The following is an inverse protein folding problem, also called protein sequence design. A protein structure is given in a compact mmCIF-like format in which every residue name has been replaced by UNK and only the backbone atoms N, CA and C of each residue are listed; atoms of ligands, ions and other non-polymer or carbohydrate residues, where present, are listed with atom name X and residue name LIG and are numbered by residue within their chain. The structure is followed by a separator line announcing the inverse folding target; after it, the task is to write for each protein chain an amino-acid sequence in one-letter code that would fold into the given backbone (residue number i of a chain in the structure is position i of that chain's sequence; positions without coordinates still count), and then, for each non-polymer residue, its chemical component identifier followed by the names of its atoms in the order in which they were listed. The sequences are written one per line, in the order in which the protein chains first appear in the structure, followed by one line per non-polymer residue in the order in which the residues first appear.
data_IF_635946122345
#
_entry.id   IF_635946122345
#
_cell.length_a   1.000
_cell.length_b   1.000
_cell.length_c   1.000
_cell.angle_alpha   90.00
_cell.angle_beta   90.00
_cell.angle_gamma   90.00
#
_symmetry.space_group_name_H-M   'P 1'
#
loop_
_entity.id
_entity.type
_entity.pdbx_description
1 polymer ?
#
# COMPACT_ATOMS: atom_id res chain seq x y z
N UNK A 1 -26.29 -35.06 -24.08
CA UNK A 1 -27.60 -34.47 -23.78
C UNK A 1 -26.78 -34.09 -22.35
N UNK A 2 -26.81 -32.47 -22.54
CA UNK A 2 -26.73 -31.62 -21.55
C UNK A 2 -27.92 -31.59 -20.89
N UNK A 3 -27.82 -31.48 -19.17
CA UNK A 3 -29.20 -32.18 -18.47
C UNK A 3 -29.93 -30.24 -18.35
N UNK A 4 -31.10 -30.81 -18.25
CA UNK A 4 -32.34 -29.64 -18.71
C UNK A 4 -31.97 -28.62 -16.99
N UNK A 5 -31.34 -29.35 -16.04
CA UNK A 5 -30.91 -28.11 -14.90
C UNK A 5 -30.07 -26.90 -15.23
N UNK A 6 -29.20 -27.26 -15.74
CA UNK A 6 -28.14 -26.24 -16.20
C UNK A 6 -29.03 -25.10 -17.02
N UNK A 7 -29.67 -25.72 -18.28
CA UNK A 7 -30.70 -24.25 -18.83
C UNK A 7 -31.36 -24.16 -17.93
N UNK A 8 -32.11 -24.40 -17.01
CA UNK A 8 -32.92 -23.79 -15.78
C UNK A 8 -32.31 -22.80 -14.70
N UNK A 9 -31.19 -23.29 -14.41
CA UNK A 9 -30.14 -22.41 -13.56
C UNK A 9 -29.94 -21.04 -14.33
N UNK A 10 -29.70 -21.07 -15.16
CA UNK A 10 -29.11 -19.75 -16.49
C UNK A 10 -30.60 -18.63 -16.54
N UNK A 11 -31.93 -19.64 -16.82
CA UNK A 11 -33.02 -18.81 -16.92
C UNK A 11 -33.18 -18.49 -15.61
N UNK A 12 -33.14 -18.95 -14.68
CA UNK A 12 -33.55 -18.35 -13.45
C UNK A 12 -32.76 -17.26 -13.32
N UNK A 13 -31.12 -17.19 -13.20
CA UNK A 13 -30.36 -16.19 -12.77
C UNK A 13 -30.92 -15.22 -14.05
N UNK A 14 -30.87 -14.85 -15.41
CA UNK A 14 -31.59 -14.22 -16.08
C UNK A 14 -33.12 -13.99 -15.79
N UNK A 15 -33.86 -14.17 -14.71
CA UNK A 15 -35.04 -13.60 -14.66
C UNK A 15 -34.93 -13.39 -13.35
N UNK A 16 -34.27 -13.31 -12.42
CA UNK A 16 -33.85 -12.64 -11.00
C UNK A 16 -33.23 -11.33 -11.24
N UNK A 17 -31.74 -11.02 -12.45
CA UNK A 17 -31.36 -9.67 -12.98
C UNK A 17 -32.21 -9.23 -13.48
N UNK A 18 -33.70 -9.46 -14.10
CA UNK A 18 -34.37 -8.22 -14.75
C UNK A 18 -35.30 -8.05 -13.88
N UNK A 19 -36.35 -8.70 -13.17
CA UNK A 19 -36.60 -8.65 -11.92
C UNK A 19 -35.73 -7.52 -11.15
N UNK A 20 -34.76 -7.52 -10.50
CA UNK A 20 -33.58 -6.63 -10.18
C UNK A 20 -33.74 -5.30 -10.60
N UNK A 21 -33.27 -5.18 -12.21
CA UNK A 21 -33.73 -4.27 -12.78
C UNK A 21 -34.65 -3.61 -13.13
N UNK A 22 -35.91 -4.35 -13.30
CA UNK A 22 -37.23 -3.59 -13.05
C UNK A 22 -37.36 -2.98 -11.02
N UNK A 23 -37.34 -3.34 -10.55
CA UNK A 23 -37.20 -3.15 -9.28
C UNK A 23 -36.56 -2.27 -9.16
N UNK A 24 -35.24 -1.89 -9.48
CA UNK A 24 -34.19 -0.54 -9.66
C UNK A 24 -35.13 0.51 -10.36
N UNK A 25 -35.57 0.63 -11.50
CA UNK A 25 -36.09 1.22 -12.52
C UNK A 25 -37.48 1.74 -12.18
N UNK A 26 -38.36 0.60 -10.94
CA UNK A 26 -39.21 1.29 -10.63
C UNK A 26 -39.30 2.03 -9.56
N UNK A 27 -37.98 2.54 -8.86
CA UNK A 27 -37.63 3.06 -7.80
C UNK A 27 -37.66 4.52 -8.90
N UNK A 28 -36.72 4.38 -9.36
CA UNK A 28 -36.74 6.00 -10.06
C UNK A 28 -37.70 6.89 -10.48
N UNK A 29 -38.66 5.66 -11.39
CA UNK A 29 -39.53 6.54 -11.84
C UNK A 29 -40.95 6.83 -11.02
N UNK A 30 -41.47 6.26 -9.90
CA UNK A 30 -42.14 6.93 -8.47
C UNK A 30 -41.18 7.90 -7.67
N UNK A 31 -40.08 8.34 -7.80
CA UNK A 31 -39.32 9.76 -6.86
C UNK A 31 -39.39 10.67 -8.12
N UNK A 32 -39.87 10.67 -8.79
CA UNK A 32 -39.82 11.66 -10.40
C UNK A 32 -41.08 12.30 -10.55
N UNK A 33 -42.03 11.56 -9.88
CA UNK A 33 -43.72 12.16 -10.30
C UNK A 33 -43.88 12.85 -8.73
N UNK A 34 -43.50 12.95 -7.78
CA UNK A 34 -44.02 13.65 -6.21
C UNK A 34 -44.14 14.99 -6.44
N UNK A 35 -42.59 15.38 -7.31
CA UNK A 35 -41.94 16.99 -6.78
C UNK A 35 -42.12 18.44 -7.54
N UNK A 36 -43.62 18.03 -8.28
CA UNK A 36 -43.96 18.99 -8.63
C UNK A 36 -45.66 19.04 -8.09
N UNK A 37 -45.87 19.66 -7.08
CA UNK A 37 -46.96 20.46 -6.96
C UNK A 37 -46.84 21.23 -5.20
N UNK A 38 -46.84 22.70 -5.46
CA UNK A 38 -47.29 23.07 -4.05
C UNK A 38 -45.71 23.76 -3.18
N UNK A 39 -46.13 24.93 -2.98
CA UNK A 39 -45.56 26.47 -2.85
C UNK A 39 -46.06 26.53 -0.85
N UNK A 40 -44.63 27.34 -0.59
CA UNK A 40 -44.98 28.44 0.68
C UNK A 40 -45.07 27.28 2.29
N UNK A 41 -43.76 28.20 2.91
CA UNK A 41 -43.50 28.76 4.29
C UNK A 41 -43.26 27.75 4.99
N UNK A 42 -41.46 28.38 5.51
CA UNK A 42 -41.29 28.13 6.80
C UNK A 42 -40.35 27.21 7.64
N UNK A 43 -38.73 27.47 7.86
CA UNK A 43 -38.23 27.02 8.74
C UNK A 43 -37.34 25.40 8.58
N UNK A 44 -36.03 25.57 9.17
CA UNK A 44 -35.42 24.41 9.85
C UNK A 44 -35.01 23.49 8.44
N UNK A 45 -33.65 23.49 9.06
CA UNK A 45 -32.71 22.48 7.98
C UNK A 45 -33.04 21.35 8.88
N UNK A 46 -32.29 20.03 8.40
CA UNK A 46 -31.53 19.58 7.87
C UNK A 46 -31.11 18.82 6.79
N UNK A 47 -29.61 18.31 6.48
CA UNK A 47 -28.50 17.15 5.87
C UNK A 47 -29.07 16.97 4.18
N UNK A 48 -28.55 17.57 2.92
CA UNK A 48 -28.17 16.74 2.28
C UNK A 48 -27.63 15.37 2.03
N UNK A 49 -28.44 14.33 1.50
CA UNK A 49 -27.82 12.89 1.67
C UNK A 49 -27.21 13.00 0.24
N UNK A 50 -25.79 13.26 0.08
CA UNK A 50 -25.47 12.82 -1.13
C UNK A 50 -25.25 11.74 -1.49
N UNK A 51 -26.14 11.10 -2.70
CA UNK A 51 -25.91 9.41 -2.79
C UNK A 51 -24.72 9.54 -3.92
N UNK A 52 -23.54 9.11 -3.74
CA UNK A 52 -22.50 8.62 -4.62
C UNK A 52 -22.06 7.24 -3.84
N UNK A 53 -22.30 6.51 -4.29
CA UNK A 53 -22.13 5.17 -3.84
C UNK A 53 -22.71 3.74 -4.74
N UNK A 54 -23.17 4.04 -5.88
CA UNK A 54 -23.83 3.00 -6.89
C UNK A 54 -22.72 3.35 -8.20
N UNK A 55 -22.41 3.83 -8.68
CA UNK A 55 -21.86 4.59 -9.85
C UNK A 55 -20.17 4.32 -10.25
N UNK A 56 -20.01 3.38 -9.18
CA UNK A 56 -18.10 3.39 -9.61
C UNK A 56 -18.01 1.82 -9.74
N UNK A 57 -18.81 0.92 -9.52
CA UNK A 57 -18.46 -0.77 -9.23
C UNK A 57 -19.15 -0.94 -10.95
N UNK A 58 -19.52 -0.16 -11.32
CA UNK A 58 -20.10 -0.35 -13.24
C UNK A 58 -18.73 0.54 -13.83
N UNK A 59 -17.76 1.66 -13.72
CA UNK A 59 -17.18 2.01 -14.50
C UNK A 59 -15.62 1.49 -14.65
N UNK A 60 -15.24 0.53 -13.67
CA UNK A 60 -14.10 -0.10 -13.34
C UNK A 60 -13.59 -1.43 -14.38
N UNK A 61 -14.71 -1.88 -14.99
CA UNK A 61 -15.03 -2.79 -16.04
C UNK A 61 -14.50 -2.45 -17.28
N UNK A 62 -14.65 -0.84 -17.91
CA UNK A 62 -14.49 -0.33 -19.08
C UNK A 62 -13.04 0.30 -19.37
N UNK A 63 -12.18 0.03 -18.12
CA UNK A 63 -11.17 1.23 -18.61
C UNK A 63 -9.66 0.53 -18.21
N UNK A 64 -9.80 -0.81 -18.61
CA UNK A 64 -8.57 -1.58 -18.99
C UNK A 64 -8.26 -2.27 -20.51
N UNK A 65 -8.88 -1.04 -21.47
CA UNK A 65 -8.94 -1.44 -23.55
C UNK A 65 -8.39 -0.53 -24.02
N UNK A 66 -7.85 0.72 -23.04
CA UNK A 66 -7.55 1.82 -24.18
C UNK A 66 -5.98 2.58 -23.47
N UNK A 67 -4.97 1.64 -23.07
CA UNK A 67 -3.80 1.81 -22.93
C UNK A 67 -2.85 1.21 -24.14
N UNK A 68 -3.31 0.86 -25.07
CA UNK A 68 -2.71 0.55 -26.38
C UNK A 68 -2.82 0.88 -27.52
N UNK A 69 -3.00 2.39 -27.67
CA UNK A 69 -2.35 3.14 -29.17
C UNK A 69 -2.18 4.52 -28.95
N UNK A 70 -0.79 4.43 -28.99
CA UNK A 70 -0.32 5.74 -29.65
C UNK A 70 1.14 6.05 -29.44
N UNK A 71 1.89 5.53 -30.78
CA UNK A 71 2.62 5.95 -30.99
C UNK A 71 4.34 6.55 -30.18
N UNK A 72 5.26 5.86 -30.69
CA UNK A 72 6.87 6.31 -30.69
C UNK A 72 7.26 7.21 -31.88
N UNK A 73 7.45 8.40 -31.45
CA UNK A 73 8.17 9.02 -32.23
C UNK A 73 10.08 9.51 -31.38
N UNK A 74 10.83 9.08 -32.16
CA UNK A 74 12.26 9.47 -32.55
C UNK A 74 13.20 9.59 -31.53
N UNK A 75 14.69 10.09 -31.39
CA UNK A 75 15.16 9.32 -32.76
C UNK A 75 16.82 8.35 -32.39
N UNK A 76 17.45 7.89 -33.74
CA UNK A 76 19.04 7.92 -33.98
C UNK A 76 19.71 6.97 -32.74
N UNK A 77 19.90 5.77 -33.39
CA UNK A 77 21.91 5.66 -33.36
C UNK A 77 21.89 4.40 -34.53
N UNK A 78 23.12 5.11 -35.03
CA UNK A 78 24.14 4.57 -35.99
C UNK A 78 24.08 3.47 -36.59
N UNK A 79 24.14 3.23 -38.11
CA UNK A 79 24.85 1.83 -38.39
C UNK A 79 26.22 1.80 -38.32
N UNK A 80 27.03 0.61 -38.50
CA UNK A 80 28.57 0.78 -38.70
C UNK A 80 28.22 -0.49 -39.75
N UNK A 81 28.70 -0.46 -41.28
CA UNK A 81 29.25 -1.31 -42.04
C UNK A 81 30.43 -2.08 -42.04
N UNK A 82 30.30 -3.35 -41.77
CA UNK A 82 31.89 -3.35 -42.83
C UNK A 82 31.48 -4.99 -43.70
N UNK A 83 31.90 -4.76 -44.99
CA UNK A 83 32.01 -5.32 -46.09
C UNK A 83 32.31 -6.66 -45.81
N UNK A 84 31.80 -7.24 -46.71
CA UNK A 84 32.68 -8.82 -47.57
C UNK A 84 32.66 -9.53 -48.63
N UNK A 85 33.36 -10.05 -49.52
CA UNK A 85 32.97 -9.81 -51.13
C UNK A 85 32.12 -11.10 -51.22
N UNK A 86 31.90 -10.98 -52.71
CA UNK A 86 30.98 -11.83 -53.49
C UNK A 86 31.99 -13.15 -54.37
N UNK A 87 31.48 -14.41 -54.60
CA UNK A 87 31.90 -15.03 -55.31
C UNK A 87 32.14 -16.45 -54.69
N UNK A 88 31.49 -17.44 -55.39
CA UNK A 88 30.61 -17.56 -56.58
C UNK A 88 30.18 -19.60 -56.77
N UNK A 89 29.73 -20.09 -57.47
CA UNK A 89 29.70 -21.33 -58.36
C UNK A 89 28.54 -22.59 -57.84
N UNK A 90 27.68 -21.95 -58.33
CA UNK A 90 26.05 -23.49 -58.45
C UNK A 90 27.05 -24.52 -59.35
N UNK A 91 27.01 -25.60 -58.67
CA UNK A 91 27.14 -27.30 -59.20
C UNK A 91 27.19 -27.99 -57.79
N UNK A 92 26.07 -29.15 -58.13
CA UNK A 92 26.61 -30.50 -57.68
C UNK A 92 26.01 -30.88 -56.60
N UNK A 93 24.63 -30.66 -56.14
CA UNK A 93 23.99 -30.89 -55.11
C UNK A 93 23.51 -32.78 -55.53
N UNK A 94 23.38 -33.49 -56.59
CA UNK A 94 22.72 -34.51 -56.90
C UNK A 94 23.97 -36.12 -56.86
N UNK A 95 24.91 -35.90 -56.06
CA UNK A 95 25.63 -37.34 -56.38
C UNK A 95 26.38 -37.68 -54.89
N UNK A 96 26.00 -36.92 -53.94
CA UNK A 96 26.66 -37.24 -52.86
C UNK A 96 26.19 -37.80 -51.47
N UNK A 97 24.52 -38.24 -51.65
CA UNK A 97 23.81 -38.95 -50.84
C UNK A 97 23.46 -40.70 -51.24
N UNK A 98 24.44 -41.23 -52.11
CA UNK A 98 24.77 -42.83 -52.48
C UNK A 98 25.74 -43.64 -51.95
N UNK A 99 26.35 -42.96 -50.78
CA UNK A 99 27.97 -43.84 -50.67
C UNK A 99 28.12 -43.39 -49.19
N UNK A 100 27.00 -43.70 -48.33
CA UNK A 100 27.59 -43.55 -46.78
C UNK A 100 25.76 -44.24 -46.08
N UNK A 101 26.19 -45.54 -46.16
CA UNK A 101 25.13 -46.04 -45.15
C UNK A 101 25.31 -45.47 -43.66
N UNK A 102 23.82 -45.17 -43.68
CA UNK A 102 23.66 -44.19 -42.06
C UNK A 102 22.46 -45.32 -41.90
N UNK A 103 22.75 -45.80 -40.95
CA UNK A 103 21.15 -46.33 -40.02
C UNK A 103 20.79 -45.16 -39.37
N UNK A 104 19.47 -44.74 -39.39
CA UNK A 104 19.18 -43.34 -38.86
C UNK A 104 18.83 -43.61 -37.67
N UNK A 105 20.05 -43.46 -36.56
CA UNK A 105 19.82 -42.99 -35.00
C UNK A 105 19.07 -41.75 -35.40
N UNK A 106 18.01 -41.44 -34.96
CA UNK A 106 17.50 -40.28 -34.40
C UNK A 106 17.35 -40.19 -32.90
N UNK A 107 18.17 -38.99 -32.45
CA UNK A 107 18.46 -38.40 -31.44
C UNK A 107 17.78 -38.03 -30.86
N UNK A 108 16.82 -38.49 -29.90
CA UNK A 108 15.59 -37.62 -29.28
C UNK A 108 16.06 -36.37 -28.18
N UNK A 109 16.19 -35.66 -29.02
CA UNK A 109 17.01 -34.41 -28.17
C UNK A 109 15.91 -33.18 -27.42
N UNK A 110 14.74 -33.68 -27.97
CA UNK A 110 13.52 -32.68 -26.98
C UNK A 110 12.12 -33.72 -27.35
N UNK A 111 11.07 -33.72 -26.46
CA UNK A 111 10.10 -34.17 -25.87
C UNK A 111 9.05 -33.17 -27.48
N UNK A 112 8.07 -34.70 -28.08
CA UNK A 112 7.44 -34.08 -29.40
C UNK A 112 6.49 -33.21 -29.01
N UNK A 113 6.02 -32.18 -29.82
CA UNK A 113 4.84 -31.26 -29.82
C UNK A 113 3.61 -31.99 -28.67
N UNK A 114 3.02 -33.43 -29.46
CA UNK A 114 2.15 -34.18 -29.32
C UNK A 114 2.70 -34.54 -26.72
N UNK A 115 3.45 -35.14 -27.01
CA UNK A 115 4.14 -35.17 -25.43
C UNK A 115 4.18 -33.49 -24.74
N UNK A 116 4.80 -32.43 -25.47
CA UNK A 116 4.47 -31.19 -24.38
C UNK A 116 3.02 -31.00 -24.56
N UNK A 117 2.17 -30.84 -25.24
CA UNK A 117 0.66 -30.59 -25.10
C UNK A 117 0.08 -31.44 -24.44
N UNK A 118 0.27 -32.61 -24.02
CA UNK A 118 -0.36 -33.82 -22.60
C UNK A 118 0.35 -33.35 -21.60
N UNK A 119 1.56 -32.89 -21.33
CA UNK A 119 2.18 -32.44 -19.68
C UNK A 119 1.28 -31.08 -19.66
N UNK A 120 1.24 -30.37 -20.85
CA UNK A 120 0.90 -28.86 -20.66
C UNK A 120 -1.14 -29.07 -20.17
N UNK A 121 -1.81 -29.50 -20.43
CA UNK A 121 -3.10 -30.01 -20.39
C UNK A 121 -3.09 -30.36 -18.81
N UNK A 122 -2.05 -31.80 -18.34
CA UNK A 122 -2.01 -31.93 -17.35
C UNK A 122 -1.62 -31.11 -16.42
N UNK A 123 -0.76 -30.27 -16.36
CA UNK A 123 -0.54 -29.30 -15.16
C UNK A 123 -1.59 -27.93 -15.36
N UNK A 124 -2.05 -27.66 -16.56
CA UNK A 124 -3.44 -26.49 -16.62
C UNK A 124 -3.91 -27.22 -15.33
N UNK A 125 -5.09 -28.21 -15.82
CA UNK A 125 -5.87 -29.06 -14.55
C UNK A 125 -5.35 -28.48 -13.43
N UNK A 126 -4.25 -29.03 -12.71
CA UNK A 126 -3.44 -29.43 -11.73
C UNK A 126 -3.78 -28.17 -11.08
N UNK A 127 -3.11 -27.18 -12.22
CA UNK A 127 -2.95 -25.14 -11.68
C UNK A 127 -4.13 -24.84 -11.12
N UNK A 128 -5.60 -25.17 -12.15
CA UNK A 128 -6.87 -24.97 -11.68
C UNK A 128 -7.37 -25.34 -10.89
N UNK A 129 -7.11 -26.51 -10.35
CA UNK A 129 -7.62 -27.11 -8.84
C UNK A 129 -6.69 -26.39 -7.48
N UNK A 130 -5.43 -26.34 -7.47
CA UNK A 130 -4.72 -25.30 -6.71
C UNK A 130 -5.23 -23.80 -6.60
N UNK A 131 -5.90 -23.03 -7.84
CA UNK A 131 -6.38 -22.17 -7.77
C UNK A 131 -5.42 -20.98 -8.27
N UNK A 132 -4.38 -21.45 -9.18
CA UNK A 132 -3.76 -20.71 -10.15
C UNK A 132 -4.23 -20.44 -11.05
N UNK A 133 -4.59 -19.63 -12.02
CA UNK A 133 -4.56 -19.02 -13.13
C UNK A 133 -3.93 -19.89 -14.30
N UNK A 134 -3.79 -20.71 -15.06
CA UNK A 134 -3.15 -21.27 -15.80
C UNK A 134 -3.06 -20.69 -16.99
N UNK A 135 -4.33 -20.25 -17.65
CA UNK A 135 -4.24 -19.63 -18.59
C UNK A 135 -2.76 -18.14 -18.58
N UNK A 136 -3.09 -17.37 -17.41
CA UNK A 136 -2.48 -16.01 -17.11
C UNK A 136 -0.69 -16.56 -16.85
N UNK A 137 -0.82 -17.66 -16.42
CA UNK A 137 0.93 -18.06 -16.16
C UNK A 137 0.88 -18.81 -17.52
N UNK A 138 0.71 -19.23 -18.25
CA UNK A 138 1.05 -19.95 -19.72
C UNK A 138 1.68 -18.52 -20.38
N UNK A 139 0.98 -17.72 -20.08
CA UNK A 139 1.27 -16.21 -21.05
C UNK A 139 2.58 -15.57 -20.24
N UNK A 140 2.61 -15.80 -19.15
CA UNK A 140 3.79 -14.56 -18.48
C UNK A 140 5.04 -15.69 -19.14
N UNK A 141 4.70 -17.06 -18.53
CA UNK A 141 5.75 -17.80 -19.66
C UNK A 141 6.52 -17.59 -20.86
N UNK A 142 5.52 -17.11 -21.83
CA UNK A 142 5.98 -17.27 -22.93
C UNK A 142 6.09 -15.92 -23.01
N UNK A 143 5.99 -14.86 -22.38
CA UNK A 143 6.64 -13.91 -22.63
C UNK A 143 7.93 -13.77 -22.01
N UNK A 144 8.46 -14.32 -20.88
CA UNK A 144 9.70 -15.02 -20.23
C UNK A 144 10.62 -15.40 -21.31
N UNK A 145 9.91 -15.85 -21.87
CA UNK A 145 11.06 -16.68 -23.65
C UNK A 145 11.11 -15.70 -24.85
N UNK A 146 10.44 -14.58 -24.78
CA UNK A 146 10.78 -13.64 -25.90
C UNK A 146 10.96 -12.59 -25.71
N UNK A 147 10.70 -11.57 -23.77
CA UNK A 147 11.90 -10.55 -23.31
C UNK A 147 12.73 -11.13 -22.87
N UNK A 148 14.10 -10.44 -22.86
CA UNK A 148 15.16 -10.33 -21.28
C UNK A 148 14.40 -10.12 -19.99
N UNK A 149 13.65 -9.30 -20.13
CA UNK A 149 12.36 -9.39 -18.43
C UNK A 149 12.02 -10.92 -18.88
N UNK A 150 12.59 -11.42 -18.33
CA UNK A 150 11.56 -12.95 -18.05
C UNK A 150 10.94 -12.41 -16.43
N UNK A 151 10.34 -11.11 -15.66
CA UNK A 151 9.59 -11.55 -14.65
C UNK A 151 8.29 -11.16 -14.76
N UNK A 152 7.20 -11.49 -14.11
CA UNK A 152 6.12 -11.66 -14.03
C UNK A 152 5.71 -11.07 -12.12
N UNK A 153 5.35 -10.03 -11.84
CA UNK A 153 4.77 -9.86 -11.04
C UNK A 153 4.12 -10.39 -9.69
N UNK A 154 3.22 -11.07 -10.51
CA UNK A 154 2.23 -12.13 -9.70
C UNK A 154 2.96 -13.40 -9.14
N UNK A 155 3.51 -13.78 -10.56
CA UNK A 155 3.91 -15.51 -10.25
C UNK A 155 5.25 -15.47 -9.66
N UNK A 156 6.31 -14.86 -10.56
CA UNK A 156 7.67 -14.50 -10.05
C UNK A 156 8.99 -15.30 -10.85
N UNK A 157 10.06 -14.73 -11.04
CA UNK A 157 10.73 -15.58 -11.72
C UNK A 157 10.67 -17.13 -11.70
N UNK A 158 10.18 -18.14 -10.44
CA UNK A 158 11.04 -19.32 -9.55
C UNK A 158 9.70 -20.04 -10.56
N UNK A 159 8.36 -19.41 -10.06
CA UNK A 159 7.57 -20.20 -10.53
C UNK A 159 7.32 -20.32 -12.00
N UNK A 160 7.59 -19.18 -12.70
CA UNK A 160 8.19 -19.22 -14.11
C UNK A 160 8.86 -20.43 -14.55
N UNK A 161 9.80 -20.61 -14.21
CA UNK A 161 10.94 -21.84 -14.20
C UNK A 161 10.60 -23.06 -13.44
N UNK A 162 9.90 -22.81 -12.59
CA UNK A 162 9.24 -24.50 -12.47
C UNK A 162 8.39 -25.04 -13.83
N UNK A 163 7.21 -23.80 -13.96
CA UNK A 163 6.45 -24.26 -15.40
C UNK A 163 7.25 -24.61 -16.62
N UNK A 164 7.89 -23.78 -16.63
CA UNK A 164 8.84 -24.01 -18.18
C UNK A 164 9.63 -25.23 -18.15
N UNK A 165 10.47 -25.60 -16.91
CA UNK A 165 10.91 -26.96 -17.02
C UNK A 165 10.00 -27.95 -16.89
N UNK A 166 8.50 -27.91 -16.43
CA UNK A 166 8.13 -29.39 -16.53
C UNK A 166 7.33 -29.20 -18.19
N UNK A 167 7.35 -28.80 -19.21
CA UNK A 167 6.76 -28.10 -20.30
C UNK A 167 8.06 -28.62 -21.27
N UNK A 168 9.46 -27.82 -20.62
CA UNK A 168 9.93 -27.96 -21.57
C UNK A 168 11.31 -28.16 -21.07
N UNK A 169 11.58 -29.44 -20.09
CA UNK A 169 12.57 -30.43 -19.53
C UNK A 169 14.10 -30.60 -20.72
N UNK A 170 15.12 -29.84 -19.88
CA UNK A 170 16.70 -29.71 -20.08
C UNK A 170 16.70 -31.49 -20.86
N UNK A 171 17.70 -32.06 -21.83
CA UNK A 171 17.49 -32.58 -22.74
C UNK A 171 18.41 -33.96 -21.86
N UNK A 172 19.09 -33.40 -20.49
CA UNK A 172 19.66 -34.85 -19.95
C UNK A 172 18.40 -34.79 -19.06
N UNK A 173 17.23 -34.46 -19.00
CA UNK A 173 15.83 -34.99 -18.01
C UNK A 173 14.89 -35.43 -19.30
N UNK A 174 14.91 -35.67 -20.17
CA UNK A 174 13.80 -36.00 -21.40
C UNK A 174 13.87 -37.38 -21.21
N UNK A 175 14.38 -38.10 -20.92
CA UNK A 175 14.37 -39.56 -20.81
C UNK A 175 13.50 -39.88 -19.21
N UNK A 176 13.89 -39.14 -18.37
CA UNK A 176 12.81 -39.01 -17.03
C UNK A 176 11.67 -38.43 -17.12
N UNK A 177 11.24 -37.37 -17.76
CA UNK A 177 10.14 -36.58 -18.09
C UNK A 177 8.90 -37.73 -19.02
N UNK A 178 9.68 -38.68 -19.98
CA UNK A 178 9.02 -39.68 -20.43
C UNK A 178 8.43 -40.99 -19.61
N UNK A 179 9.49 -41.27 -18.50
CA UNK A 179 8.84 -42.58 -17.84
C UNK A 179 8.09 -41.96 -16.78
N UNK A 180 8.03 -40.89 -16.67
CA UNK A 180 7.32 -40.23 -15.47
C UNK A 180 5.49 -40.13 -15.30
N UNK A 181 4.78 -40.39 -14.81
CA UNK A 181 3.94 -40.26 -14.77
C UNK A 181 2.93 -38.99 -14.82
N UNK A 182 2.82 -38.55 -16.36
CA UNK A 182 2.55 -36.84 -16.09
C UNK A 182 1.54 -36.16 -15.59
N UNK A 183 0.53 -36.97 -14.52
CA UNK A 183 -0.66 -36.22 -14.04
C UNK A 183 -0.06 -36.11 -12.82
N UNK A 184 0.34 -37.14 -12.07
CA UNK A 184 1.39 -37.36 -10.39
C UNK A 184 2.53 -36.13 -10.65
N UNK A 185 3.37 -36.41 -11.83
CA UNK A 185 3.91 -35.22 -12.01
C UNK A 185 4.02 -33.78 -12.23
N UNK A 186 2.69 -33.89 -12.85
CA UNK A 186 1.54 -32.39 -12.74
C UNK A 186 1.46 -31.46 -11.24
N UNK A 187 0.62 -32.78 -10.83
CA UNK A 187 0.28 -32.82 -9.50
C UNK A 187 1.23 -31.50 -8.47
N UNK A 188 2.34 -32.18 -8.51
CA UNK A 188 3.67 -32.01 -7.99
C UNK A 188 4.18 -30.47 -8.08
N UNK A 189 4.34 -30.62 -9.45
CA UNK A 189 4.46 -29.01 -9.95
C UNK A 189 3.41 -27.89 -9.66
N UNK A 190 2.22 -28.23 -9.92
CA UNK A 190 1.10 -27.56 -9.48
C UNK A 190 1.52 -26.74 -8.25
N UNK A 191 1.92 -27.49 -7.53
CA UNK A 191 1.90 -26.94 -6.01
C UNK A 191 2.97 -26.42 -5.28
N UNK A 192 4.40 -26.93 -6.15
CA UNK A 192 5.30 -26.42 -6.09
C UNK A 192 5.42 -24.86 -6.77
N UNK A 193 4.07 -24.57 -7.96
CA UNK A 193 4.36 -23.53 -8.38
C UNK A 193 3.33 -22.58 -7.50
N UNK A 194 2.03 -22.95 -6.65
CA UNK A 194 1.68 -21.92 -5.85
C UNK A 194 2.84 -21.74 -4.92
N UNK A 195 3.57 -22.84 -4.58
CA UNK A 195 4.00 -22.46 -3.10
C UNK A 195 5.26 -20.99 -3.59
N UNK A 196 5.64 -21.23 -4.91
CA UNK A 196 6.77 -20.46 -4.98
C UNK A 196 5.74 -18.80 -5.60
N UNK A 197 4.71 -18.60 -6.26
CA UNK A 197 3.92 -17.78 -6.17
C UNK A 197 3.60 -16.81 -5.26
N UNK A 198 3.12 -17.97 -4.52
CA UNK A 198 2.97 -17.37 -2.73
C UNK A 198 3.99 -16.71 -2.33
N UNK A 199 5.10 -17.43 -2.06
CA UNK A 199 6.28 -16.92 -1.68
C UNK A 199 6.83 -15.56 -2.47
N UNK A 200 6.57 -15.10 -3.68
CA UNK A 200 6.94 -14.47 -4.90
C UNK A 200 6.27 -12.84 -3.90
N UNK A 201 4.69 -13.09 -3.93
CA UNK A 201 3.99 -12.23 -3.64
C UNK A 201 4.50 -11.97 -1.97
N UNK A 202 4.62 -12.66 -1.31
CA UNK A 202 4.42 -12.36 -0.06
C UNK A 202 5.90 -11.57 0.02
N UNK A 203 7.05 -11.81 -0.39
CA UNK A 203 8.10 -11.27 -0.69
C UNK A 203 7.72 -9.48 -1.05
N UNK A 204 7.38 -9.65 -1.94
CA UNK A 204 6.86 -8.33 -2.51
C UNK A 204 6.04 -7.40 -1.49
N UNK A 205 4.99 -8.11 -1.27
CA UNK A 205 4.45 -7.41 0.27
C UNK A 205 5.13 -7.30 0.96
N UNK A 206 6.44 -8.31 1.57
CA UNK A 206 7.71 -7.96 2.82
C UNK A 206 8.15 -6.54 2.07
N UNK A 207 8.64 -6.27 1.20
CA UNK A 207 8.95 -5.19 0.59
C UNK A 207 8.39 -3.95 0.77
N UNK A 208 7.34 -3.44 0.28
CA UNK A 208 6.15 -2.99 0.76
C UNK A 208 6.33 -2.51 2.15
N UNK A 209 5.88 -3.82 2.77
CA UNK A 209 6.08 -3.64 4.08
C UNK A 209 6.80 -2.63 5.06
N UNK A 210 8.53 -3.23 4.66
CA UNK A 210 9.71 -2.61 5.13
C UNK A 210 10.20 -1.62 4.63
N UNK A 211 9.78 -0.82 4.35
CA UNK A 211 10.50 0.65 3.57
C UNK A 211 11.02 1.40 5.39
N UNK A 212 10.84 1.25 6.06
CA UNK A 212 11.18 2.35 7.46
C UNK A 212 12.49 1.37 8.15
N UNK A 213 13.01 -0.03 7.67
CA UNK A 213 13.92 -0.28 8.33
C UNK A 213 15.61 -0.01 7.74
N UNK A 214 15.83 0.00 6.62
CA UNK A 214 17.07 0.29 5.58
C UNK A 214 16.91 1.96 5.07
N UNK A 215 16.70 2.55 5.67
CA UNK A 215 16.78 4.09 5.51
C UNK A 215 18.06 4.44 5.44
N UNK A 216 19.34 4.81 3.83
CA UNK A 216 20.73 5.45 4.39
C UNK A 216 20.40 7.08 4.83
N UNK A 217 21.56 7.77 4.95
CA UNK A 217 21.85 9.00 5.37
C UNK A 217 21.13 9.89 4.55
N UNK A 218 21.44 9.64 3.23
CA UNK A 218 20.98 9.95 1.38
C UNK A 218 19.62 10.17 1.38
N UNK A 219 18.93 9.13 1.90
CA UNK A 219 17.31 8.56 2.16
C UNK A 219 16.42 9.13 3.32
N UNK A 220 16.85 9.60 4.32
CA UNK A 220 16.75 10.67 5.10
C UNK A 220 16.66 11.52 4.76
N UNK A 221 17.60 12.26 4.14
CA UNK A 221 17.66 13.55 3.75
C UNK A 221 16.36 14.08 2.74
N UNK A 222 16.58 13.46 1.47
CA UNK A 222 15.00 13.15 1.00
C UNK A 222 13.55 13.22 1.65
N UNK A 223 13.68 12.35 2.54
CA UNK A 223 12.47 11.93 3.74
C UNK A 223 11.93 13.03 4.25
N UNK A 224 12.82 14.07 4.30
CA UNK A 224 12.77 15.39 5.13
C UNK A 224 11.68 16.01 4.20
N UNK A 225 12.01 15.80 2.90
CA UNK A 225 11.39 16.61 1.72
C UNK A 225 10.20 16.50 1.01
N UNK A 226 9.57 15.15 1.69
CA UNK A 226 8.68 14.22 1.34
C UNK A 226 7.02 14.30 2.20
N UNK A 227 7.59 15.23 3.27
CA UNK A 227 6.86 15.02 4.86
C UNK A 227 5.78 16.18 4.81
N UNK A 228 4.75 15.39 4.72
CA UNK A 228 3.20 16.37 5.09
C UNK A 228 3.69 16.79 6.51
N UNK A 229 3.85 18.24 6.62
CA UNK A 229 3.77 18.48 7.85
C UNK A 229 2.25 19.40 8.15
N UNK A 230 2.31 19.35 9.55
CA UNK A 230 1.16 20.50 10.17
C UNK A 230 1.21 21.23 11.77
N UNK A 231 0.56 22.12 11.40
CA UNK A 231 0.89 22.79 13.02
C UNK A 231 0.41 22.06 13.67
N UNK A 232 1.33 21.10 14.45
CA UNK A 232 1.36 20.44 15.32
C UNK A 232 2.20 19.87 16.29
N UNK A 233 2.15 20.19 17.44
CA UNK A 233 3.51 19.75 18.71
C UNK A 233 2.96 18.84 19.41
N UNK A 234 3.84 17.86 19.66
CA UNK A 234 3.29 17.27 21.10
C UNK A 234 4.49 17.32 22.31
N UNK A 235 3.75 17.60 23.16
CA UNK A 235 4.47 18.34 24.83
C UNK A 235 5.02 16.90 25.53
N UNK A 236 6.00 16.52 25.88
CA UNK A 236 6.30 15.39 26.57
C UNK A 236 6.22 15.86 27.78
N UNK A 237 5.53 15.91 28.89
CA UNK A 237 5.82 16.53 30.08
C UNK A 237 6.37 14.96 31.16
N UNK A 238 7.35 15.23 31.28
CA UNK A 238 8.29 14.35 32.33
C UNK A 238 8.28 12.37 32.30
N UNK A 239 7.41 12.50 30.61
CA UNK A 239 7.49 10.72 30.72
C UNK A 239 8.27 9.82 31.03
N UNK A 240 8.58 8.66 31.67
CA UNK A 240 9.63 7.99 31.92
C UNK A 240 10.19 7.28 31.23
N UNK A 241 9.09 6.19 30.27
CA UNK A 241 9.14 5.67 29.26
C UNK A 241 9.89 5.64 28.07
N UNK A 242 11.20 5.41 27.76
CA UNK A 242 11.50 5.56 26.32
C UNK A 242 11.06 4.95 25.65
N UNK A 243 10.35 3.46 25.79
CA UNK A 243 9.87 3.31 24.48
C UNK A 243 8.03 3.68 24.32
N UNK A 244 7.47 3.99 25.43
CA UNK A 244 6.48 5.11 25.42
C UNK A 244 6.81 6.51 23.90
N UNK A 245 8.08 7.16 24.61
CA UNK A 245 8.34 7.88 23.63
C UNK A 245 8.80 7.72 22.41
N UNK A 246 9.82 6.95 22.55
CA UNK A 246 9.90 6.20 20.61
C UNK A 246 8.57 5.73 20.05
N UNK A 247 7.60 4.97 20.47
CA UNK A 247 5.77 5.05 20.18
C UNK A 247 5.50 6.64 19.66
N UNK A 248 5.50 7.30 20.04
CA UNK A 248 5.13 8.87 20.08
C UNK A 248 6.00 9.27 18.97
N UNK A 249 7.29 9.01 19.05
CA UNK A 249 7.82 10.10 17.76
C UNK A 249 7.37 9.04 16.64
N UNK A 250 7.73 7.56 16.23
CA UNK A 250 6.76 7.20 15.26
C UNK A 250 5.36 7.72 15.13
N UNK A 251 4.32 7.93 15.88
CA UNK A 251 3.15 8.69 15.66
C UNK A 251 3.39 9.99 15.15
N UNK A 252 3.99 10.58 15.77
CA UNK A 252 4.22 12.22 15.14
C UNK A 252 5.00 11.90 13.99
N UNK A 253 6.08 11.07 13.62
CA UNK A 253 6.40 11.02 11.92
C UNK A 253 5.53 10.84 11.07
N UNK A 254 4.49 10.04 11.27
CA UNK A 254 3.59 9.11 10.82
C UNK A 254 1.98 10.25 10.52
N UNK A 255 1.60 10.94 11.51
CA UNK A 255 1.15 11.53 11.45
C UNK A 255 1.20 13.37 10.67
N UNK A 256 2.58 13.45 10.83
CA UNK A 256 3.08 14.74 10.09
C UNK A 256 3.38 15.78 11.26
N UNK A 257 3.42 15.55 12.49
CA UNK A 257 3.24 15.99 13.66
C UNK A 257 5.25 17.46 13.20
N UNK A 258 5.49 18.06 13.61
CA UNK A 258 5.98 19.20 12.96
C UNK A 258 7.11 19.27 14.13
N UNK A 259 6.89 19.07 15.45
CA UNK A 259 7.80 19.44 16.50
C UNK A 259 7.40 18.26 17.63
N UNK A 260 8.29 17.18 18.54
CA UNK A 260 8.24 16.68 19.62
C UNK A 260 8.69 17.18 20.71
N UNK A 261 8.64 18.13 21.25
CA UNK A 261 9.31 18.64 22.71
C UNK A 261 9.40 17.78 24.16
N UNK A 262 10.25 17.35 24.07
CA UNK A 262 10.70 16.36 25.73
C UNK A 262 11.23 17.58 26.92
N UNK A 263 10.73 17.08 28.16
CA UNK A 263 10.55 17.90 29.30
C UNK A 263 11.54 16.82 30.44
N UNK A 264 12.43 17.46 31.38
CA UNK A 264 12.79 16.79 32.34
C UNK A 264 13.23 15.33 32.51
N UNK A 265 12.43 14.57 33.34
CA UNK A 265 13.18 13.05 33.17
C UNK A 265 12.96 12.55 31.50
N UNK A 266 12.08 12.92 30.71
CA UNK A 266 11.15 12.45 29.47
C UNK A 266 12.76 11.99 28.59
N UNK A 267 12.87 11.24 28.17
CA UNK A 267 14.02 10.61 27.36
C UNK A 267 14.17 11.20 26.20
N UNK A 268 15.21 11.90 25.47
CA UNK A 268 15.06 12.35 24.22
C UNK A 268 16.61 12.06 23.40
N UNK A 269 16.47 12.43 21.99
CA UNK A 269 17.23 11.67 21.27
C UNK A 269 18.41 12.01 21.26
N UNK A 270 18.91 13.47 22.25
CA UNK A 270 20.15 13.88 22.70
C UNK A 270 20.56 13.81 24.13
N UNK A 271 19.50 12.76 24.73
CA UNK A 271 19.93 12.91 26.00
C UNK A 271 19.92 11.34 26.69
N UNK A 272 19.55 11.26 28.25
CA UNK A 272 19.42 10.15 28.75
C UNK A 272 18.14 9.30 27.84
N UNK A 273 18.17 7.95 27.78
CA UNK A 273 17.34 7.42 27.91
C UNK A 273 17.69 6.95 25.98
N UNK A 274 18.53 7.91 24.97
CA UNK A 274 18.37 7.77 23.73
C UNK A 274 18.39 6.39 22.78
N UNK A 275 19.30 5.09 23.53
CA UNK A 275 19.22 4.14 22.82
C UNK A 275 18.17 3.55 22.81
N UNK A 276 17.89 3.04 24.00
CA UNK A 276 15.72 2.74 24.21
C UNK A 276 15.11 3.16 23.17
N UNK A 277 15.44 4.79 23.50
CA UNK A 277 14.04 5.47 22.22
C UNK A 277 14.12 4.77 21.40
N UNK A 278 15.27 5.46 20.19
CA UNK A 278 15.49 5.34 19.41
C UNK A 278 14.68 3.76 18.27
N UNK A 279 15.36 2.51 19.34
CA UNK A 279 14.98 1.15 18.71
C UNK A 279 13.21 1.40 18.54
N UNK A 280 12.60 1.71 19.41
CA UNK A 280 11.08 2.08 19.30
C UNK A 280 10.49 2.81 18.44
N UNK A 281 11.38 3.88 18.36
CA UNK A 281 11.04 5.45 17.15
C UNK A 281 11.68 4.66 15.96
N UNK A 282 12.09 3.78 15.07
CA UNK A 282 12.27 3.18 13.96
C UNK A 282 13.02 4.44 13.00
N UNK A 283 14.22 5.03 13.42
CA UNK A 283 14.66 6.45 12.93
C UNK A 283 13.51 7.58 12.85
N UNK A 284 12.07 7.58 13.59
CA UNK A 284 11.17 8.98 13.64
C UNK A 284 12.37 9.74 14.45
N UNK A 285 13.14 9.35 15.59
CA UNK A 285 14.10 10.53 16.35
C UNK A 285 14.75 11.27 15.83
N UNK A 286 15.05 10.67 14.59
CA UNK A 286 15.97 11.64 13.13
C UNK A 286 15.64 13.11 12.46
N UNK A 287 14.24 12.41 12.41
CA UNK A 287 13.37 12.48 11.01
C UNK A 287 12.53 14.03 11.78
N UNK A 288 11.73 13.42 12.98
CA UNK A 288 10.82 14.53 13.94
C UNK A 288 11.46 15.93 14.20
N UNK A 289 11.54 16.95 14.07
CA UNK A 289 11.74 18.17 15.05
C UNK A 289 11.87 17.99 16.46
N UNK A 290 12.87 18.04 17.31
CA UNK A 290 12.58 17.91 18.53
C UNK A 290 13.71 19.14 19.63
N UNK A 291 12.88 19.28 20.56
CA UNK A 291 13.59 20.23 21.55
C UNK A 291 13.64 19.92 23.17
N UNK A 292 14.33 19.82 23.61
CA UNK A 292 14.45 19.05 24.91
C UNK A 292 14.70 20.15 26.42
N UNK A 293 13.71 20.67 27.25
CA UNK A 293 13.47 21.71 28.42
C UNK A 293 13.92 21.08 29.25
N UNK A 294 14.75 21.60 30.57
CA UNK A 294 14.93 20.92 31.77
C UNK A 294 13.27 21.37 32.56
N UNK A 295 12.40 22.13 32.39
CA UNK A 295 10.93 22.21 32.71
C UNK A 295 10.40 21.87 31.86
N UNK A 296 8.93 21.69 32.40
CA UNK A 296 7.45 21.97 31.60
C UNK A 296 7.25 22.79 31.16
N UNK A 297 7.47 23.85 32.43
CA UNK A 297 6.90 25.55 32.55
C UNK A 297 8.09 25.86 31.49
N UNK A 298 9.37 25.90 31.43
CA UNK A 298 10.62 26.43 30.07
C UNK A 298 9.67 26.16 28.84
N UNK A 299 9.42 25.04 28.25
CA UNK A 299 8.78 24.45 27.47
C UNK A 299 7.14 25.26 26.63
N UNK A 300 6.52 25.43 27.76
CA UNK A 300 5.61 26.46 27.33
C UNK A 300 5.56 27.88 27.20
N UNK A 301 6.52 28.33 28.10
CA UNK A 301 7.01 29.91 27.76
C UNK A 301 7.52 29.92 26.49
N UNK A 302 8.45 28.86 26.46
CA UNK A 302 8.78 28.82 24.88
C UNK A 302 7.70 29.09 23.82
N UNK A 303 6.40 27.89 24.13
CA UNK A 303 5.48 28.10 23.10
C UNK A 303 4.91 29.20 23.22
N UNK A 304 4.65 29.75 24.12
CA UNK A 304 3.62 31.11 24.00
C UNK A 304 4.65 32.19 23.52
N UNK A 305 6.26 32.11 23.80
CA UNK A 305 6.96 33.04 22.89
C UNK A 305 7.07 33.22 21.24
N UNK A 306 7.16 31.60 20.56
CA UNK A 306 7.16 31.45 19.19
C UNK A 306 6.39 31.44 19.25
N UNK A 307 5.48 30.74 19.21
CA UNK A 307 4.39 30.16 18.90
C UNK A 307 2.86 30.93 19.41
N UNK A 308 2.95 32.11 19.42
CA UNK A 308 1.64 32.70 20.54
C UNK A 308 0.39 32.38 20.08
N UNK A 309 0.22 31.61 18.72
CA UNK A 309 -1.33 31.64 18.74
C UNK A 309 -1.90 30.03 18.55
N UNK A 310 -0.63 29.29 19.11
CA UNK A 310 -0.67 27.57 18.89
C UNK A 310 -2.02 27.54 20.22
N UNK A 311 -3.07 26.67 20.61
CA UNK A 311 -3.55 26.51 21.63
C UNK A 311 -2.31 24.98 22.19
N UNK A 312 -2.86 25.17 23.29
CA UNK A 312 -2.49 24.18 24.41
C UNK A 312 -3.18 23.15 25.00
N UNK A 313 -3.25 21.81 24.58
CA UNK A 313 -4.73 20.71 25.25
C UNK A 313 -3.56 20.00 26.07
N UNK A 314 -3.97 19.75 26.89
CA UNK A 314 -3.46 19.06 27.85
C UNK A 314 -4.44 17.57 28.39
N UNK A 315 -3.90 16.19 27.57
CA UNK A 315 -4.58 15.05 28.00
C UNK A 315 -4.68 14.89 28.99
N UNK A 316 -5.86 14.84 29.79
CA UNK A 316 -5.67 14.01 31.28
C UNK A 316 -6.99 14.38 31.76
N UNK A 317 -7.02 13.27 32.84
CA UNK A 317 -8.51 12.57 33.26
C UNK A 317 -8.58 13.51 34.53
N UNK A 318 -9.58 14.68 35.05
CA UNK A 318 -10.34 15.75 35.60
C UNK A 318 -11.36 15.78 35.36
N UNK A 319 -12.11 16.32 36.50
CA UNK A 319 -13.34 17.04 36.36
C UNK A 319 -13.51 18.31 35.77
N UNK A 320 -12.63 18.73 35.40
CA UNK A 320 -12.49 19.64 34.50
C UNK A 320 -12.31 19.11 33.08
N UNK A 321 -12.01 18.14 32.93
CA UNK A 321 -11.50 17.74 31.37
C UNK A 321 -12.98 17.41 30.59
N UNK A 322 -12.33 17.47 28.90
CA UNK A 322 -13.90 17.45 27.78
C UNK A 322 -13.08 16.08 27.61
N UNK A 323 -14.36 15.16 26.42
CA UNK A 323 -14.11 14.47 25.53
C UNK A 323 -13.53 15.07 24.26
N UNK A 324 -12.51 14.32 23.69
CA UNK A 324 -11.41 15.41 23.16
C UNK A 324 -12.13 15.30 21.66
N UNK A 325 -13.18 14.52 21.09
CA UNK A 325 -14.11 14.46 20.14
C UNK A 325 -14.39 15.96 20.02
N UNK A 326 -15.17 16.95 21.60
CA UNK A 326 -15.58 18.17 21.71
C UNK A 326 -14.78 19.19 21.44
N UNK A 327 -13.28 19.07 21.52
CA UNK A 327 -12.92 19.83 21.84
C UNK A 327 -12.87 20.30 20.28
N UNK A 328 -12.57 22.02 19.61
CA UNK A 328 -12.50 22.40 18.37
C UNK A 328 -10.73 22.71 18.53
N UNK A 329 -10.71 22.03 17.44
CA UNK A 329 -8.49 22.14 17.60
C UNK A 329 -8.55 23.43 16.70
N UNK A 330 -7.41 24.46 16.55
CA UNK A 330 -7.53 25.45 16.10
C UNK A 330 -6.78 25.33 15.05
N UNK A 331 -5.87 26.07 13.48
CA UNK A 331 -5.52 25.69 12.81
C UNK A 331 -5.92 24.75 11.71
N UNK A 332 -5.39 24.96 10.55
CA UNK A 332 -5.69 23.91 9.15
C UNK A 332 -4.40 24.33 8.52
N UNK A 333 -4.31 22.90 7.86
CA UNK A 333 -4.02 22.69 6.49
C UNK A 333 -2.23 22.57 6.43
N UNK A 334 -1.61 21.96 5.44
CA UNK A 334 -0.39 22.12 5.01
C UNK A 334 0.31 23.15 4.66
N UNK A 335 1.86 23.13 5.77
CA UNK A 335 2.52 24.15 5.44
C UNK A 335 3.76 23.33 4.96
N UNK A 336 4.02 23.23 3.64
CA UNK A 336 4.92 22.06 3.27
C UNK A 336 5.82 23.16 2.08
N UNK A 337 5.44 24.82 1.45
CA UNK A 337 6.32 25.29 1.01
C UNK A 337 7.70 25.57 1.10
N UNK A 338 8.87 25.06 1.41
CA UNK A 338 10.71 25.26 1.47
C UNK A 338 10.07 26.31 0.58
N UNK A 339 9.65 27.63 0.67
CA UNK A 339 9.98 28.77 -0.33
C UNK A 339 11.07 29.36 0.58
N UNK A 340 13.01 28.64 -0.08
CA UNK A 340 14.43 29.65 0.66
C UNK A 340 14.51 28.54 1.71
N UNK A 341 14.12 27.64 2.10
CA UNK A 341 14.86 27.01 2.89
C UNK A 341 14.29 27.32 4.68
N UNK A 342 13.51 27.86 4.90
CA UNK A 342 12.96 28.22 6.39
C UNK A 342 11.69 27.89 6.53
N UNK A 343 11.05 27.03 7.77
CA UNK A 343 10.16 26.80 7.85
C UNK A 343 9.27 28.03 8.60
N UNK A 344 7.93 28.29 8.17
CA UNK A 344 7.41 29.51 8.12
C UNK A 344 6.12 28.75 9.00
N UNK A 345 5.82 28.95 10.48
CA UNK A 345 4.83 28.77 11.09
C UNK A 345 3.53 29.24 10.74
N UNK A 346 2.13 28.49 10.77
CA UNK A 346 1.02 29.38 10.61
C UNK A 346 0.89 30.27 12.23
N UNK A 347 -0.13 31.05 11.91
CA UNK A 347 -0.41 32.07 13.29
C UNK A 347 -1.38 30.94 13.91
N UNK A 348 -1.86 29.74 13.28
CA UNK A 348 -2.35 28.74 14.62
C UNK A 348 -2.05 27.51 14.15
N UNK A 349 -2.65 26.62 15.46
CA UNK A 349 -2.04 25.75 15.63
C UNK A 349 -2.09 24.57 16.71
N UNK A 350 -1.88 23.67 17.18
CA UNK A 350 -2.33 23.03 18.52
C UNK A 350 -0.95 22.25 18.92
N UNK A 351 -0.83 22.29 20.09
CA UNK A 351 0.05 21.72 21.52
C UNK A 351 -0.59 20.83 22.10
N UNK A 352 -0.73 19.16 21.72
CA UNK A 352 -0.80 18.55 22.55
C UNK A 352 -0.13 17.87 23.13
N UNK A 353 -0.35 18.50 25.40
CA UNK A 353 0.29 18.33 26.36
C UNK A 353 0.07 16.58 27.00
N UNK A 354 1.09 15.92 26.95
CA UNK A 354 0.76 14.32 27.04
C UNK A 354 1.85 14.07 28.45
N UNK A 355 0.91 13.71 29.40
CA UNK A 355 1.94 13.78 31.15
C UNK A 355 2.42 12.64 31.62
N UNK A 356 3.37 11.97 32.39
CA UNK A 356 3.59 11.24 33.00
C UNK A 356 2.87 9.81 33.18
N UNK A 357 3.31 9.09 32.97
CA UNK A 357 2.53 7.62 33.66
C UNK A 357 1.66 7.08 34.52
N UNK A 358 2.38 7.97 35.23
CA UNK A 358 1.91 7.56 36.87
C UNK A 358 0.93 8.90 37.21
N UNK A 359 1.44 10.08 37.14
CA UNK A 359 1.57 11.33 37.81
C UNK A 359 0.42 11.98 36.62
N UNK A 360 0.30 11.71 35.68
CA UNK A 360 -0.14 12.12 34.90
C UNK A 360 0.28 13.76 34.13
N UNK A 361 -0.50 14.61 33.93
CA UNK A 361 -0.37 16.54 33.41
C UNK A 361 0.36 16.93 34.77
N UNK A 362 1.49 17.64 35.00
CA UNK A 362 1.99 18.46 36.42
C UNK A 362 0.53 19.76 36.72
N UNK A 363 0.73 19.51 37.92
CA UNK A 363 -0.62 20.42 38.20
C UNK A 363 -0.26 21.48 38.16
N UNK A 364 1.31 21.91 38.19
CA UNK A 364 1.49 23.80 38.01
C UNK A 364 1.61 23.74 36.29
N UNK A 365 0.79 22.95 35.33
CA UNK A 365 0.67 23.23 34.05
C UNK A 365 -0.58 23.13 33.57
N UNK A 366 -1.12 22.46 34.38
CA UNK A 366 -2.66 22.51 34.53
C UNK A 366 -3.41 23.77 33.80
N UNK A 367 -2.93 25.03 35.05
CA UNK A 367 -3.50 26.44 34.82
C UNK A 367 -3.30 26.94 33.69
N UNK A 368 -1.80 26.40 33.05
CA UNK A 368 -1.07 27.28 31.47
C UNK A 368 -1.82 26.80 30.69
N UNK A 369 -2.79 25.56 30.40
CA UNK A 369 -3.08 24.82 29.23
C UNK A 369 -4.34 25.82 29.00
N UNK A 370 -5.06 25.92 27.14
CA UNK A 370 -6.51 26.59 26.90
C UNK A 370 -7.29 25.28 27.33
N UNK A 371 -7.09 24.31 26.93
CA UNK A 371 -8.26 22.81 26.99
C UNK A 371 -7.79 21.94 27.93
N UNK A 372 -8.20 21.21 28.61
CA UNK A 372 -8.48 19.73 29.02
C UNK A 372 -9.07 19.06 28.74
N UNK A 373 -8.44 18.26 27.69
CA UNK A 373 -9.22 16.83 27.17
C UNK A 373 -9.03 15.18 27.89
N UNK A 374 -9.89 14.41 27.61
CA UNK A 374 -10.46 13.18 28.16
C UNK A 374 -10.26 12.58 26.97
N UNK A 375 -9.71 11.20 26.99
CA UNK A 375 -10.13 10.18 26.37
C UNK A 375 -11.89 9.20 27.13
N UNK A 376 -13.04 9.06 26.85
CA UNK A 376 -13.82 8.51 27.67
C UNK A 376 -13.71 6.79 27.79
N UNK A 377 -13.31 6.65 29.63
CA UNK A 377 -12.94 5.53 29.76
C UNK A 377 -14.70 4.46 29.62
N UNK A 378 -14.64 3.41 29.02
CA UNK A 378 -15.78 2.53 29.33
C UNK A 378 -15.67 1.22 30.11
N UNK A 379 -14.51 0.77 30.23
CA UNK A 379 -13.92 -0.32 31.36
C UNK A 379 -13.52 0.10 32.61
N UNK A 380 -12.90 -1.16 33.30
CA UNK A 380 -12.37 -0.86 35.00
C UNK A 380 -11.22 0.47 34.40
N UNK A 381 -10.56 0.50 33.53
CA UNK A 381 -9.77 1.36 34.10
C UNK A 381 -9.74 2.61 33.77
N UNK A 382 -8.57 3.06 34.53
CA UNK A 382 -8.75 5.18 34.33
C UNK A 382 -8.12 5.62 32.86
N UNK A 383 -7.93 5.33 32.05
CA UNK A 383 -6.45 5.67 31.42
C UNK A 383 -6.32 4.53 30.61
N UNK A 384 -5.49 4.91 29.78
CA UNK A 384 -5.24 4.46 28.10
C UNK A 384 -3.55 4.44 28.58
N UNK A 385 -2.46 3.71 27.79
CA UNK A 385 -1.38 3.66 27.71
C UNK A 385 -1.13 5.27 26.94
N UNK A 386 -0.43 6.14 27.28
CA UNK A 386 -0.10 7.33 26.52
C UNK A 386 0.64 7.34 25.27
N UNK A 387 1.47 6.29 24.86
CA UNK A 387 2.17 5.61 23.12
C UNK A 387 0.22 5.27 22.54
N UNK A 388 -0.59 5.01 23.34
CA UNK A 388 -2.18 4.70 22.74
C UNK A 388 -2.95 5.93 22.22
N UNK A 389 -2.55 6.89 23.88
CA UNK A 389 -3.30 8.14 23.35
C UNK A 389 -2.78 8.93 22.59
N UNK A 390 -1.72 9.09 22.04
CA UNK A 390 -0.92 10.00 21.54
C UNK A 390 -1.77 9.54 19.95
N UNK A 391 -1.75 9.10 19.28
CA UNK A 391 -2.72 8.51 17.68
C UNK A 391 -4.07 9.02 17.80
N UNK A 392 -4.84 8.74 18.71
CA UNK A 392 -5.91 9.14 18.95
C UNK A 392 -6.37 10.41 18.72
N UNK A 393 -5.71 10.88 19.84
CA UNK A 393 -6.12 12.84 19.50
C UNK A 393 -5.13 13.45 18.33
N UNK A 394 -4.05 12.26 18.15
CA UNK A 394 -3.63 13.51 16.41
C UNK A 394 -4.12 13.04 15.29
N UNK A 395 -5.02 11.71 15.23
CA UNK A 395 -5.65 11.71 13.96
C UNK A 395 -7.07 12.05 14.32
N UNK A 396 -7.73 12.32 16.00
CA UNK A 396 -9.30 13.53 15.85
C UNK A 396 -8.68 14.72 15.21
N UNK A 397 -7.26 15.44 15.38
CA UNK A 397 -6.61 16.70 15.38
C UNK A 397 -6.82 16.44 13.20
N UNK A 398 -6.24 15.73 12.97
CA UNK A 398 -6.43 15.57 11.21
C UNK A 398 -7.79 15.50 10.32
N UNK A 399 -8.42 14.80 11.46
CA UNK A 399 -10.07 14.54 10.91
C UNK A 399 -10.42 16.08 11.22
N UNK A 400 -10.63 16.64 11.98
CA UNK A 400 -11.08 17.83 12.02
C UNK A 400 -10.31 18.94 10.97
N UNK A 401 -9.57 19.04 10.85
CA UNK A 401 -9.24 19.56 9.68
C UNK A 401 -9.22 19.19 8.07
N UNK A 402 -9.47 18.14 8.11
CA UNK A 402 -10.19 17.83 6.98
C UNK A 402 -8.97 16.88 5.77
N UNK A 403 -8.03 16.76 6.88
CA UNK A 403 -6.77 16.15 6.21
C UNK A 403 -6.54 14.95 5.80
N UNK A 404 -7.57 13.86 6.06
CA UNK A 404 -7.44 12.67 5.58
C UNK A 404 -8.31 12.19 4.30
N UNK A 405 -9.16 13.23 4.14
CA UNK A 405 -9.99 12.97 2.65
C UNK A 405 -9.40 13.78 1.49
N UNK A 406 -7.94 13.94 1.49
CA UNK A 406 -7.05 14.69 0.28
C UNK A 406 -6.83 13.24 -0.42
N UNK A 407 -7.25 13.37 -1.78
CA UNK A 407 -7.20 12.52 -3.22
C UNK A 407 -5.77 12.81 -3.81
N UNK A 408 -5.09 11.33 -3.81
CA UNK A 408 -4.18 11.19 -3.89
C UNK A 408 -3.24 11.90 -5.82
N UNK A 409 -4.65 12.11 -6.00
CA UNK A 409 -4.35 12.59 -7.66
C UNK A 409 -3.21 14.11 -7.74
N UNK A 410 -2.47 14.27 -6.76
CA UNK A 410 -1.42 15.48 -6.31
C UNK A 410 -0.29 14.65 -6.24
N UNK A 411 0.20 13.84 -6.24
CA UNK A 411 1.55 13.40 -5.88
C UNK A 411 2.41 12.76 -7.05
#
# INVERSE_FOLDING_TARGET
MMSSLSIFRIILMKMLILNLVRHIAGFTCSAIKSSSRNSELGSTVPKQLKTHTITRASLQMLRFRDIYSHESSRPNLKLFSTDTHQGGEKADVENFEKSVGLESVELNETLSESERLYRTEALHQQLNIVGIDAESLAVAVNKSMTTLEGNDPYFGKSAIKAYKTFVYPRPSKIDAARNQDAEVAASRTARQIDFLAKRHRSHEAEWVRHTDTDVGMVELANANEQRKLFPMIVLLDNVRSAFNVGSIFRTADASGCSMVITTGITPSPNGSGREKLSKSALFADKVVETKHFITTKDAVDYIKEEHPGFSLIGMETTDLSRCYTSITYPGRGLYTEKNRGELQWPDAGVVVVLGNEVHGVDTEILPLLDHIAEIPMFGKKNSLNIAACAPVVLYEILRQWGDLDSDESQI
#
